data_IF_618891142303
#
_entry.id   IF_618891142303
#
_cell.length_a   1.000
_cell.length_b   1.000
_cell.length_c   1.000
_cell.angle_alpha   90.00
_cell.angle_beta   90.00
_cell.angle_gamma   90.00
#
_symmetry.space_group_name_H-M   'P 1'
#
loop_
_entity.id
_entity.type
_entity.pdbx_description
1 polymer ?
#
# COMPACT_ATOMS: atom_id res chain seq x y z
N UNK A 1 -17.34 -17.49 -3.75
CA UNK A 1 -16.38 -16.63 -3.14
C UNK A 1 -16.35 -15.62 -1.98
N UNK A 2 -16.15 -16.15 -1.00
CA UNK A 2 -16.66 -15.14 0.36
C UNK A 2 -15.34 -14.36 0.05
N UNK A 3 -15.51 -13.03 0.01
CA UNK A 3 -14.50 -12.17 0.02
C UNK A 3 -13.87 -10.98 -1.16
N UNK A 4 -14.50 -9.83 -0.73
CA UNK A 4 -13.74 -9.11 -2.08
C UNK A 4 -14.04 -8.96 -3.25
N UNK A 5 -15.30 -8.11 -3.90
CA UNK A 5 -15.47 -8.30 -4.77
C UNK A 5 -14.81 -6.66 -5.55
N UNK A 6 -13.71 -6.72 -4.96
CA UNK A 6 -13.50 -4.50 -4.97
C UNK A 6 -12.02 -4.49 -4.17
N UNK A 7 -11.21 -4.11 -5.11
CA UNK A 7 -10.32 -3.40 -3.97
C UNK A 7 -8.48 -4.00 -4.63
N UNK A 8 -7.62 -3.30 -3.79
CA UNK A 8 -6.26 -3.76 -4.40
C UNK A 8 -5.69 -5.26 -4.75
N UNK A 9 -6.11 -5.73 -3.10
CA UNK A 9 -5.42 -7.38 -3.05
C UNK A 9 -6.72 -8.45 -4.13
N UNK A 10 -7.95 -7.57 -4.29
CA UNK A 10 -8.22 -8.23 -5.76
C UNK A 10 -7.77 -8.21 -7.16
N UNK A 11 -7.33 -7.05 -7.03
CA UNK A 11 -6.57 -6.70 -8.62
C UNK A 11 -5.06 -7.51 -8.10
N UNK A 12 -4.73 -7.58 -7.66
CA UNK A 12 -3.62 -8.53 -7.31
C UNK A 12 -3.41 -9.99 -7.35
N UNK A 13 -4.75 -9.98 -7.02
CA UNK A 13 -4.81 -12.16 -7.37
C UNK A 13 -5.32 -11.83 -9.05
N UNK A 14 -6.17 -11.09 -9.66
CA UNK A 14 -6.41 -11.00 -10.65
C UNK A 14 -5.20 -10.78 -11.74
N UNK A 15 -4.14 -10.02 -11.46
CA UNK A 15 -3.41 -9.21 -12.22
C UNK A 15 -2.22 -10.37 -12.40
N UNK A 16 -2.13 -11.33 -10.81
CA UNK A 16 -1.49 -12.71 -10.62
C UNK A 16 -2.17 -13.78 -11.66
N UNK A 17 -3.26 -13.77 -11.49
CA UNK A 17 -4.06 -14.91 -12.48
C UNK A 17 -3.72 -14.91 -13.77
N UNK A 18 -3.83 -13.53 -14.46
CA UNK A 18 -3.38 -13.27 -16.07
C UNK A 18 -1.82 -13.09 -15.81
N UNK A 19 -0.99 -13.58 -15.44
CA UNK A 19 0.22 -13.28 -15.20
C UNK A 19 0.80 -12.13 -15.79
N UNK A 20 0.33 -10.88 -15.40
CA UNK A 20 0.63 -9.79 -15.71
C UNK A 20 1.43 -8.75 -14.36
N UNK A 21 2.27 -9.21 -14.80
CA UNK A 21 3.99 -9.06 -13.96
C UNK A 21 3.77 -7.42 -13.90
N UNK A 22 3.81 -6.80 -15.00
CA UNK A 22 4.19 -5.29 -14.47
C UNK A 22 2.96 -4.58 -13.71
N UNK A 23 1.35 -4.98 -13.99
CA UNK A 23 0.50 -4.81 -13.58
C UNK A 23 0.81 -5.19 -12.00
N UNK A 24 0.99 -5.84 -11.70
CA UNK A 24 1.22 -6.64 -10.39
C UNK A 24 2.32 -6.05 -9.51
N UNK A 25 3.13 -5.66 -10.67
CA UNK A 25 4.46 -4.81 -10.05
C UNK A 25 3.76 -3.28 -9.71
N UNK A 26 3.12 -2.75 -10.49
CA UNK A 26 2.74 -1.61 -9.89
C UNK A 26 1.72 -1.54 -8.88
N UNK A 27 1.16 -2.41 -8.58
CA UNK A 27 0.12 -3.05 -7.42
C UNK A 27 1.10 -2.30 -6.16
N UNK A 28 2.03 -3.69 -6.38
CA UNK A 28 3.01 -3.71 -5.23
C UNK A 28 3.57 -2.27 -4.86
N UNK A 29 3.91 -1.81 -5.35
CA UNK A 29 5.02 -0.21 -5.66
C UNK A 29 3.78 0.87 -5.15
N UNK A 30 2.37 0.74 -5.36
CA UNK A 30 1.73 1.68 -4.93
C UNK A 30 1.35 1.30 -3.10
N UNK A 31 1.67 -0.26 -3.11
CA UNK A 31 0.92 -0.57 -1.69
C UNK A 31 2.11 0.49 -0.88
N UNK A 32 3.50 0.10 -1.36
CA UNK A 32 4.98 0.06 -0.76
C UNK A 32 4.38 1.68 -0.83
N UNK A 33 4.19 2.69 -1.42
CA UNK A 33 4.19 3.98 -1.37
C UNK A 33 3.40 4.34 -0.21
N UNK A 34 2.06 4.28 -0.43
CA UNK A 34 0.94 4.18 0.75
C UNK A 34 1.73 4.20 2.23
N UNK A 35 2.30 3.24 2.29
CA UNK A 35 3.12 2.25 3.69
C UNK A 35 4.44 3.81 3.91
N UNK A 36 5.10 3.63 3.14
CA UNK A 36 6.06 4.54 3.28
C UNK A 36 5.41 5.90 3.32
N UNK A 37 4.23 6.60 2.71
CA UNK A 37 4.29 7.84 3.58
C UNK A 37 3.28 8.21 4.77
N UNK A 38 2.66 6.91 5.17
CA UNK A 38 1.73 7.14 6.27
C UNK A 38 3.13 6.60 7.26
N UNK A 39 3.89 6.46 7.17
CA UNK A 39 5.46 6.04 8.03
C UNK A 39 5.93 7.18 8.34
N UNK A 40 6.45 8.25 7.13
CA UNK A 40 7.03 9.39 7.15
C UNK A 40 5.77 10.40 7.72
N UNK A 41 4.72 10.40 7.47
CA UNK A 41 3.75 11.02 8.85
C UNK A 41 3.80 10.84 9.78
N UNK A 42 3.59 9.67 10.14
CA UNK A 42 3.56 8.87 11.53
C UNK A 42 5.04 9.58 12.32
N UNK A 43 6.19 9.83 11.44
CA UNK A 43 7.18 9.74 12.03
C UNK A 43 7.76 11.30 12.24
N UNK A 44 7.00 12.18 11.07
CA UNK A 44 7.43 13.34 11.17
C UNK A 44 6.11 14.18 12.54
N UNK A 45 5.16 13.16 12.36
CA UNK A 45 4.11 13.82 13.54
C UNK A 45 4.89 13.36 15.03
N UNK A 46 5.43 12.52 15.88
CA UNK A 46 6.14 12.19 16.38
C UNK A 46 7.36 13.34 16.71
N UNK A 47 8.15 13.13 15.87
CA UNK A 47 9.07 14.50 15.87
C UNK A 47 8.57 15.87 16.15
N UNK A 48 7.42 16.22 15.35
CA UNK A 48 6.51 17.33 16.40
C UNK A 48 6.54 17.42 17.34
N UNK A 49 5.66 16.45 18.20
CA UNK A 49 5.35 15.97 19.43
C UNK A 49 6.58 16.29 20.36
N UNK A 50 7.74 15.41 20.31
CA UNK A 50 8.72 15.32 20.97
C UNK A 50 9.60 16.73 21.02
N UNK A 51 9.81 17.00 20.12
CA UNK A 51 10.22 18.53 20.02
C UNK A 51 9.31 19.78 21.22
N UNK A 52 8.35 19.51 21.65
CA UNK A 52 8.09 20.61 22.02
C UNK A 52 7.64 20.18 23.84
N UNK A 53 8.62 19.02 24.41
CA UNK A 53 8.90 18.27 25.25
C UNK A 53 9.99 19.50 25.84
#
# INVERSE_FOLDING_TARGET
MLGVSAGLGYFILDTRDRLAYDELMAAILVIGLIGFSLDALARKLYRLWTHQS
#
